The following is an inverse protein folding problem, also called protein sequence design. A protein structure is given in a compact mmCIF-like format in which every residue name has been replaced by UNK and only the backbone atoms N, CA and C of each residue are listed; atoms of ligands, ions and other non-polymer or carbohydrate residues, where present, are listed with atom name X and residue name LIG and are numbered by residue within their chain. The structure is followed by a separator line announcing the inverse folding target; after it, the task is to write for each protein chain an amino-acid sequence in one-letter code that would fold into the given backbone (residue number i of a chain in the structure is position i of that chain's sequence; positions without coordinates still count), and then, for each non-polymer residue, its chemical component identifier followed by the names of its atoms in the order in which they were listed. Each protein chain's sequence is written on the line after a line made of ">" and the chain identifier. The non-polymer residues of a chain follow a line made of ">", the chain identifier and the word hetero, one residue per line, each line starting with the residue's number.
data_IF_324752764859
#
_entry.id   IF_324752764859
#
_cell.length_a   1.000
_cell.length_b   1.000
_cell.length_c   1.000
_cell.angle_alpha   90.00
_cell.angle_beta   90.00
_cell.angle_gamma   90.00
#
_symmetry.space_group_name_H-M   'P 1'
#
loop_
_entity.id
_entity.type
_entity.pdbx_description
1 polymer ?
#
# COMPACT_ATOMS: atom_id res chain seq x y z
N UNK A 1 18.47 -2.89 -13.33
CA UNK A 1 17.16 -4.34 -13.36
C UNK A 1 17.44 -5.26 -13.89
N UNK A 2 17.64 -6.06 -13.67
CA UNK A 2 17.54 -7.67 -14.73
C UNK A 2 16.28 -7.34 -15.46
N UNK A 3 16.30 -7.85 -16.59
CA UNK A 3 14.76 -8.18 -17.56
C UNK A 3 14.48 -9.56 -17.66
N UNK A 4 13.61 -10.24 -17.33
CA UNK A 4 13.18 -11.38 -17.92
C UNK A 4 12.73 -11.48 -19.70
N UNK A 5 12.52 -12.49 -20.02
CA UNK A 5 11.64 -12.78 -21.47
C UNK A 5 10.16 -13.24 -20.69
N UNK A 6 9.53 -12.73 -20.89
CA UNK A 6 8.06 -12.85 -20.58
C UNK A 6 7.01 -12.66 -21.63
N UNK A 7 6.22 -13.72 -22.29
CA UNK A 7 5.18 -13.64 -23.49
C UNK A 7 3.94 -12.69 -22.67
N UNK A 8 3.68 -11.63 -22.39
CA UNK A 8 2.76 -11.04 -22.60
C UNK A 8 1.53 -10.73 -23.41
N UNK A 9 0.23 -11.29 -23.15
CA UNK A 9 -0.84 -10.81 -24.35
C UNK A 9 -1.06 -9.77 -25.05
N UNK A 10 -1.08 -9.68 -26.51
CA UNK A 10 -1.17 -8.60 -27.08
C UNK A 10 -2.62 -8.21 -27.43
N UNK A 11 -3.11 -7.77 -25.79
CA UNK A 11 -4.45 -6.99 -25.32
C UNK A 11 -3.62 -5.77 -23.97
N UNK A 12 -4.64 -4.90 -23.85
CA UNK A 12 -4.21 -4.09 -22.64
C UNK A 12 -4.53 -4.99 -21.58
N UNK A 13 -3.72 -5.08 -20.41
CA UNK A 13 -3.72 -5.35 -19.01
C UNK A 13 -3.52 -4.37 -18.61
N UNK A 14 -4.24 -4.12 -17.45
CA UNK A 14 -4.23 -2.93 -16.05
C UNK A 14 -4.07 -4.21 -14.42
N UNK A 15 -2.57 -3.25 -13.73
CA UNK A 15 -2.94 -3.65 -12.67
C UNK A 15 -3.89 -2.56 -11.77
N UNK A 16 -4.59 -3.81 -10.92
CA UNK A 16 -5.72 -3.04 -9.87
C UNK A 16 -5.45 -2.75 -8.45
N UNK A 17 -3.97 -2.99 -8.20
CA UNK A 17 -3.46 -2.83 -6.87
C UNK A 17 -1.95 -3.25 -6.93
N UNK A 18 -1.54 -2.68 -5.53
CA UNK A 18 -0.39 -3.19 -5.28
C UNK A 18 -0.66 -3.87 -3.93
N UNK A 19 -0.25 -4.60 -3.58
CA UNK A 19 -0.36 -5.93 -2.76
C UNK A 19 -1.18 -5.34 -0.94
N UNK A 20 -1.90 -6.10 -0.61
CA UNK A 20 -2.26 -5.85 0.51
C UNK A 20 -2.50 -4.42 1.45
N UNK A 21 -1.93 -3.11 1.09
CA UNK A 21 -2.91 -2.27 1.55
C UNK A 21 -3.85 -1.67 0.79
N UNK A 22 -4.94 -2.15 1.60
CA UNK A 22 -6.25 -1.31 1.65
C UNK A 22 -6.25 -0.14 1.62
N UNK A 23 -5.70 0.87 1.45
CA UNK A 23 -5.43 2.75 1.56
C UNK A 23 -6.88 3.01 1.47
N UNK A 24 -7.73 2.69 1.24
CA UNK A 24 -9.56 3.08 1.27
C UNK A 24 -10.01 2.95 2.95
N UNK A 25 -9.04 1.77 3.48
CA UNK A 25 -9.60 0.99 4.66
C UNK A 25 -9.14 1.73 5.72
N UNK A 26 -7.57 2.01 5.29
CA UNK A 26 -6.84 2.70 6.59
C UNK A 26 -7.37 4.49 6.53
N UNK A 27 -7.75 5.18 5.67
CA UNK A 27 -8.13 6.28 5.58
C UNK A 27 -9.22 6.20 6.17
N UNK A 28 -10.50 5.73 5.99
CA UNK A 28 -11.45 5.63 6.77
C UNK A 28 -11.43 5.48 8.16
N UNK A 29 -10.62 4.13 8.71
CA UNK A 29 -10.21 3.89 9.83
C UNK A 29 -9.46 5.78 10.95
N UNK A 30 -8.68 5.98 10.01
CA UNK A 30 -8.04 7.57 10.48
C UNK A 30 -8.97 8.49 10.61
N UNK A 31 -10.02 8.55 9.75
CA UNK A 31 -10.93 9.47 9.94
C UNK A 31 -11.83 9.34 10.80
N UNK A 32 -12.25 8.23 11.08
CA UNK A 32 -13.54 7.38 12.08
C UNK A 32 -12.54 7.55 13.35
N UNK A 33 -11.32 7.45 13.62
CA UNK A 33 -10.31 7.54 14.76
C UNK A 33 -10.27 9.41 15.53
N UNK A 34 -10.36 9.96 14.69
CA UNK A 34 -10.54 11.35 14.43
C UNK A 34 -11.70 11.93 14.53
N UNK A 35 -12.68 11.17 14.60
CA UNK A 35 -14.29 11.80 14.58
C UNK A 35 -14.57 11.38 16.41
N UNK A 36 -13.85 10.32 16.68
CA UNK A 36 -14.26 9.80 17.82
C UNK A 36 -12.78 10.87 19.24
N UNK A 37 -12.01 11.03 18.81
CA UNK A 37 -11.25 12.44 19.15
C UNK A 37 -11.82 13.72 19.60
N UNK A 38 -12.82 14.10 18.27
CA UNK A 38 -13.59 15.50 18.18
C UNK A 38 -14.17 15.61 19.24
N UNK A 39 -15.52 13.98 18.84
CA UNK A 39 -16.51 13.82 19.78
C UNK A 39 -16.21 14.17 21.66
N UNK A 40 -14.71 13.59 21.89
CA UNK A 40 -14.53 13.29 23.31
C UNK A 40 -14.35 15.24 23.90
N UNK A 41 -13.71 15.89 22.90
CA UNK A 41 -13.39 17.38 23.01
C UNK A 41 -15.17 18.42 23.15
N UNK A 42 -16.13 17.36 22.28
CA UNK A 42 -17.18 18.34 22.58
C UNK A 42 -17.90 17.29 23.50
N UNK A 43 -17.71 16.90 23.94
CA UNK A 43 -18.25 15.98 25.60
C UNK A 43 -17.95 16.59 26.65
N UNK A 44 -16.61 16.86 26.70
CA UNK A 44 -15.89 17.87 27.91
C UNK A 44 -16.39 18.94 28.15
N UNK A 45 -16.49 19.74 26.72
CA UNK A 45 -16.85 21.22 26.20
C UNK A 45 -18.52 21.46 27.00
N UNK A 46 -19.29 20.18 26.67
CA UNK A 46 -20.70 20.16 27.16
C UNK A 46 -20.74 19.97 28.44
N UNK A 47 -20.04 19.52 29.17
CA UNK A 47 -20.26 18.92 30.69
C UNK A 47 -20.03 20.15 31.46
N UNK A 48 -18.85 20.82 31.19
CA UNK A 48 -18.16 22.20 31.34
C UNK A 48 -19.15 23.14 31.49
N UNK A 49 -19.68 23.32 30.66
CA UNK A 49 -21.42 23.98 30.66
C UNK A 49 -22.50 23.93 31.29
N UNK A 50 -22.41 22.72 32.26
CA UNK A 50 -23.46 22.46 33.12
C UNK A 50 -23.05 22.37 34.69
N UNK A 51 -23.71 22.94 35.78
CA UNK A 51 -23.23 22.65 36.99
C UNK A 51 -22.47 20.86 37.52
N UNK A 52 -21.57 21.41 37.54
CA UNK A 52 -20.76 19.90 37.74
C UNK A 52 -20.24 19.99 39.09
N UNK A 53 -20.01 18.73 39.92
CA UNK A 53 -19.56 18.32 41.39
C UNK A 53 -17.86 18.60 41.41
N UNK A 54 -17.52 18.94 42.14
CA UNK A 54 -15.91 20.02 42.59
C UNK A 54 -14.89 18.53 41.78
N UNK A 55 -15.19 17.09 42.24
CA UNK A 55 -14.15 15.98 41.78
C UNK A 55 -14.08 15.98 40.37
N UNK A 56 -15.15 16.33 39.38
CA UNK A 56 -14.86 15.66 37.99
C UNK A 56 -14.42 16.96 37.10
N UNK A 57 -13.74 18.09 37.50
CA UNK A 57 -13.14 19.01 36.41
C UNK A 57 -11.80 18.70 35.99
N UNK A 58 -10.76 17.69 37.24
CA UNK A 58 -9.85 17.32 36.75
C UNK A 58 -9.78 15.92 35.37
N UNK A 59 -10.60 15.15 35.49
CA UNK A 59 -11.20 14.23 34.80
C UNK A 59 -11.66 14.73 32.96
N UNK A 60 -12.12 15.84 33.21
CA UNK A 60 -12.63 16.72 31.92
C UNK A 60 -11.65 17.35 31.58
N UNK A 61 -10.77 18.08 31.75
CA UNK A 61 -9.91 18.65 31.35
C UNK A 61 -8.50 17.69 31.15
N UNK A 62 -8.66 16.41 31.21
CA UNK A 62 -7.44 15.65 30.90
C UNK A 62 -8.00 14.74 30.01
N UNK A 63 -9.53 14.23 29.62
CA UNK A 63 -9.61 14.20 28.38
C UNK A 63 -10.17 15.01 27.15
N UNK A 64 -10.21 16.44 27.39
CA UNK A 64 -10.06 17.48 26.46
C UNK A 64 -8.62 17.38 25.80
N UNK A 65 -7.77 17.49 27.04
CA UNK A 65 -6.50 17.49 26.40
C UNK A 65 -6.23 16.63 25.59
N UNK A 66 -5.94 15.35 25.90
CA UNK A 66 -6.13 14.00 25.13
C UNK A 66 -6.57 13.96 23.71
N UNK A 67 -8.01 14.30 23.66
CA UNK A 67 -8.80 14.30 22.73
C UNK A 67 -7.90 15.68 22.07
N UNK A 68 -7.69 16.80 21.38
CA UNK A 68 -6.84 17.90 21.41
C UNK A 68 -5.75 17.30 20.68
N UNK A 69 -4.84 16.27 21.46
CA UNK A 69 -3.57 15.97 21.37
C UNK A 69 -3.52 14.96 20.14
N UNK A 70 -4.82 14.08 19.80
CA UNK A 70 -4.85 12.93 19.31
C UNK A 70 -5.38 13.39 17.80
N UNK A 71 -6.41 14.75 17.75
CA UNK A 71 -6.99 14.98 16.88
C UNK A 71 -5.75 16.08 15.99
N UNK A 72 -4.88 17.00 17.04
CA UNK A 72 -3.59 17.28 16.39
C UNK A 72 -2.91 16.58 15.68
N UNK A 73 -2.52 15.67 16.23
CA UNK A 73 -1.70 14.57 15.56
C UNK A 73 -2.43 13.70 13.98
N UNK A 74 -3.69 13.65 14.12
CA UNK A 74 -4.44 13.18 13.09
C UNK A 74 -4.26 14.00 11.90
N UNK A 75 -4.82 14.96 12.47
CA UNK A 75 -4.58 15.89 11.13
C UNK A 75 -3.33 16.71 11.09
N UNK A 76 -1.97 16.42 11.28
CA UNK A 76 -1.35 17.08 10.99
C UNK A 76 0.01 16.05 10.43
N UNK A 77 -0.42 15.10 11.08
CA UNK A 77 0.85 13.78 10.67
C UNK A 77 -0.26 12.66 9.78
N UNK A 78 -0.84 11.89 10.60
CA UNK A 78 -1.18 10.47 10.06
C UNK A 78 -2.11 10.58 8.38
N UNK A 79 -3.17 11.68 8.93
CA UNK A 79 -4.10 11.81 7.58
C UNK A 79 -3.56 12.26 6.15
N UNK A 80 -2.34 13.04 6.37
CA UNK A 80 -1.71 13.74 5.07
C UNK A 80 -0.47 12.87 5.10
N UNK A 81 0.22 11.96 5.64
CA UNK A 81 0.69 10.81 5.30
C UNK A 81 0.16 9.68 4.98
N UNK A 82 -0.95 8.86 4.99
CA UNK A 82 -1.93 8.32 4.78
C UNK A 82 -1.92 9.06 2.81
N UNK A 83 -2.62 10.06 2.84
CA UNK A 83 -3.23 10.45 1.81
C UNK A 83 -2.14 10.99 0.51
N UNK A 84 -0.65 11.09 1.05
CA UNK A 84 0.12 10.94 0.18
C UNK A 84 0.78 9.69 -0.42
N UNK A 85 0.87 8.74 0.50
CA UNK A 85 0.70 7.07 -0.05
C UNK A 85 -0.38 6.96 -1.11
N UNK A 86 -1.76 7.11 -0.60
CA UNK A 86 -2.76 7.54 -1.60
C UNK A 86 -2.35 7.73 -2.76
N UNK A 87 -1.65 8.45 -2.78
CA UNK A 87 -1.87 9.40 -3.79
C UNK A 87 -0.80 8.70 -5.07
N UNK A 88 0.35 8.71 -4.32
CA UNK A 88 1.68 7.96 -5.05
C UNK A 88 1.56 6.35 -5.59
N UNK A 89 0.55 5.81 -4.31
CA UNK A 89 0.44 4.52 -5.02
C UNK A 89 -0.82 4.63 -6.51
N UNK A 90 -1.64 5.89 -6.27
CA UNK A 90 -2.38 5.93 -7.55
C UNK A 90 -1.41 6.68 -8.55
N UNK A 91 -0.49 7.04 -8.49
CA UNK A 91 0.40 7.53 -9.81
C UNK A 91 0.86 6.67 -10.12
N UNK A 92 1.89 5.33 -9.25
CA UNK A 92 2.19 4.40 -10.30
C UNK A 92 1.32 3.67 -10.71
N UNK A 93 0.37 3.19 -10.24
CA UNK A 93 -1.09 2.35 -11.10
C UNK A 93 -1.43 3.29 -12.30
N UNK A 94 -1.36 4.74 -12.24
CA UNK A 94 -1.52 4.99 -13.55
C UNK A 94 -1.02 5.02 -14.18
N UNK A 95 0.84 5.37 -14.21
CA UNK A 95 1.84 5.53 -15.16
C UNK A 95 1.99 3.97 -15.70
N UNK A 96 1.71 2.78 -14.86
CA UNK A 96 1.91 1.81 -15.27
C UNK A 96 1.01 1.21 -16.22
N UNK A 97 -0.65 2.00 -15.75
CA UNK A 97 -1.95 1.22 -16.99
C UNK A 97 -2.25 2.56 -17.78
N UNK A 98 -0.76 3.43 -18.42
CA UNK A 98 -0.84 3.89 -19.67
C UNK A 98 -0.88 2.87 -20.86
N UNK A 99 -1.36 3.35 -21.98
CA UNK A 99 -0.76 2.56 -22.99
C UNK A 99 0.56 2.44 -23.17
N UNK A 100 1.32 4.00 -23.52
CA UNK A 100 2.72 3.81 -23.68
C UNK A 100 3.21 3.38 -22.74
N UNK A 101 3.22 2.91 -21.60
CA UNK A 101 3.63 1.52 -21.42
C UNK A 101 3.96 0.36 -21.03
N UNK A 102 2.77 0.06 -22.27
CA UNK A 102 3.02 -1.48 -22.87
C UNK A 102 3.82 -1.93 -23.64
N UNK A 103 4.43 -3.18 -24.31
CA UNK A 103 3.85 -4.19 -23.30
C UNK A 103 4.92 -3.97 -22.08
N UNK A 104 4.55 -4.50 -20.78
CA UNK A 104 5.05 -4.50 -19.63
C UNK A 104 6.78 -5.14 -19.08
N UNK A 105 7.69 -4.68 -18.50
CA UNK A 105 8.76 -5.74 -18.63
C UNK A 105 8.30 -6.40 -17.49
N UNK A 106 9.07 -7.75 -17.25
CA UNK A 106 9.49 -8.57 -15.96
C UNK A 106 10.33 -8.14 -15.40
N UNK A 107 10.76 -7.47 -14.22
CA UNK A 107 12.30 -7.36 -13.95
C UNK A 107 12.47 -7.93 -12.31
N UNK A 108 13.58 -7.49 -11.49
CA UNK A 108 13.73 -8.28 -10.17
C UNK A 108 14.16 -7.09 -9.67
N UNK A 109 13.46 -6.60 -8.23
CA UNK A 109 13.37 -5.58 -7.79
C UNK A 109 13.56 -6.27 -6.20
N UNK A 110 14.59 -4.91 -5.69
CA UNK A 110 15.08 -5.34 -4.29
C UNK A 110 13.96 -4.84 -3.71
N UNK A 111 13.26 -5.71 -2.55
CA UNK A 111 12.75 -5.68 -0.99
C UNK A 111 13.01 -5.96 -0.23
N UNK A 112 12.69 -5.34 0.93
CA UNK A 112 13.06 -5.71 2.24
C UNK A 112 11.58 -6.32 3.49
N UNK A 113 11.73 -7.21 4.08
CA UNK A 113 10.68 -7.47 5.49
C UNK A 113 10.53 -6.57 6.24
N UNK A 114 9.18 -5.57 6.01
CA UNK A 114 9.30 -4.73 7.23
C UNK A 114 8.38 -5.58 8.23
N UNK A 115 9.27 -5.34 9.58
CA UNK A 115 8.13 -6.48 10.78
C UNK A 115 7.66 -5.68 11.47
N UNK A 116 6.24 -5.69 11.29
CA UNK A 116 5.42 -5.10 12.57
C UNK A 116 4.91 -5.90 13.72
N UNK A 117 5.06 -5.45 14.52
CA UNK A 117 4.70 -5.77 16.08
C UNK A 117 3.62 -6.89 16.06
N UNK A 118 3.08 -7.34 14.90
CA UNK A 118 1.55 -8.16 14.87
C UNK A 118 2.28 -9.36 14.18
N UNK A 119 2.59 -10.03 14.10
CA UNK A 119 2.66 -11.12 13.57
C UNK A 119 3.01 -11.40 11.87
N UNK A 120 2.30 -9.58 11.49
CA UNK A 120 2.43 -9.90 9.93
C UNK A 120 3.83 -9.83 9.09
N UNK A 121 3.93 -10.36 8.36
CA UNK A 121 5.54 -10.04 7.21
C UNK A 121 5.16 -8.81 6.64
N UNK A 122 5.32 -7.46 6.55
CA UNK A 122 5.36 -6.87 5.37
C UNK A 122 6.20 -6.91 4.92
N UNK A 123 6.09 -6.05 3.27
CA UNK A 123 7.22 -6.58 2.53
C UNK A 123 7.13 -4.88 2.14
N UNK A 124 8.13 -4.40 1.91
CA UNK A 124 8.37 -2.82 1.32
C UNK A 124 9.43 -2.92 0.31
N UNK A 125 9.23 -1.93 -0.68
CA UNK A 125 10.19 -1.64 -1.70
C UNK A 125 10.59 -0.46 -2.00
N UNK A 126 12.04 0.01 -2.45
CA UNK A 126 12.04 2.10 -2.54
C UNK A 126 10.98 1.71 -4.02
N UNK A 127 10.66 2.82 -4.59
CA UNK A 127 10.49 3.12 -5.51
C UNK A 127 10.61 4.70 -6.21
N UNK A 128 10.99 5.34 -7.59
CA UNK A 128 11.36 6.65 -7.68
C UNK A 128 10.28 6.60 -8.11
N UNK A 129 9.32 8.15 -7.17
CA UNK A 129 8.05 9.04 -8.11
C UNK A 129 8.49 10.79 -7.70
N UNK A 130 8.47 11.00 -9.09
CA UNK A 130 8.41 12.47 -9.45
C UNK A 130 9.99 12.98 -8.66
N UNK A 131 11.03 12.17 -9.31
CA UNK A 131 12.73 11.90 -8.72
C UNK A 131 12.74 12.22 -7.42
N UNK A 132 11.68 11.47 -6.20
CA UNK A 132 12.55 11.10 -4.86
C UNK A 132 11.87 9.79 -4.65
N UNK A 133 12.90 8.76 -4.29
CA UNK A 133 12.66 7.55 -3.31
C UNK A 133 12.08 7.40 -2.77
N UNK A 134 11.02 6.91 -2.58
CA UNK A 134 9.72 6.49 -2.02
C UNK A 134 9.53 4.97 -1.50
N UNK A 135 9.53 5.00 -0.25
CA UNK A 135 8.95 3.68 0.60
C UNK A 135 7.52 3.08 0.54
N UNK A 136 7.30 2.04 -0.45
CA UNK A 136 6.33 2.04 -0.85
C UNK A 136 6.17 0.28 -0.43
N UNK A 137 5.16 0.25 1.04
CA UNK A 137 4.58 -1.23 1.35
C UNK A 137 3.88 -1.86 0.56
N UNK A 138 3.76 -3.13 0.28
CA UNK A 138 2.91 -3.75 0.18
C UNK A 138 3.06 -5.35 0.82
N UNK A 139 2.13 -5.76 1.33
CA UNK A 139 2.04 -6.66 2.16
C UNK A 139 0.20 -6.89 2.47
N UNK A 140 -0.49 -8.21 2.32
CA UNK A 140 -1.82 -8.27 3.05
C UNK A 140 -1.80 -9.79 3.27
N UNK A 141 -3.07 -9.92 3.51
CA UNK A 141 -3.06 -11.55 4.48
C UNK A 141 -2.91 -12.46 3.04
N UNK A 142 -3.20 -12.22 1.70
CA UNK A 142 -3.17 -12.79 0.51
C UNK A 142 -2.15 -12.58 -0.50
N UNK A 143 -1.21 -11.47 -0.25
CA UNK A 143 -0.52 -11.25 -1.34
C UNK A 143 0.90 -11.82 -0.97
N UNK A 144 1.41 -12.83 -1.85
CA UNK A 144 2.65 -13.92 -1.66
C UNK A 144 3.69 -13.16 -2.94
N UNK A 145 4.65 -12.31 -2.61
CA UNK A 145 5.41 -11.94 -3.92
C UNK A 145 6.36 -13.15 -4.19
N UNK A 146 6.52 -13.13 -5.53
CA UNK A 146 7.28 -14.34 -6.35
C UNK A 146 8.72 -13.45 -6.15
N UNK A 147 9.48 -14.31 -5.22
CA UNK A 147 10.81 -14.49 -4.97
C UNK A 147 12.19 -14.86 -6.17
N UNK A 148 13.00 -14.16 -6.26
CA UNK A 148 13.99 -14.44 -7.02
C UNK A 148 15.44 -13.68 -6.77
N UNK A 149 16.43 -14.75 -6.14
CA UNK A 149 17.93 -14.16 -5.76
C UNK A 149 17.68 -13.31 -5.21
N UNK A 150 17.03 -13.42 -4.00
CA UNK A 150 16.48 -12.10 -2.64
C UNK A 150 15.78 -10.81 -3.25
N UNK A 151 15.24 -10.62 -4.08
CA UNK A 151 14.81 -9.90 -5.25
C UNK A 151 13.33 -10.30 -4.77
N UNK A 152 12.52 -9.18 -5.42
CA UNK A 152 10.86 -9.73 -5.81
C UNK A 152 10.63 -9.49 -7.40
N UNK A 153 9.87 -9.93 -7.84
CA UNK A 153 9.77 -9.96 -9.34
C UNK A 153 8.56 -9.06 -9.34
N UNK A 154 8.56 -8.11 -10.31
CA UNK A 154 7.95 -7.01 -10.64
C UNK A 154 7.45 -6.57 -12.03
N UNK A 155 6.11 -6.14 -12.75
CA UNK A 155 6.12 -5.28 -13.54
C UNK A 155 6.82 -4.18 -13.65
N UNK A 156 7.76 -3.79 -14.75
CA UNK A 156 7.69 -2.25 -14.72
C UNK A 156 7.39 -1.66 -16.28
N UNK A 157 7.64 -0.27 -16.52
CA UNK A 157 6.72 0.13 -17.58
C UNK A 157 7.49 -0.25 -19.17
N UNK A 158 7.38 -0.19 -20.43
CA UNK A 158 8.38 -0.63 -21.52
C UNK A 158 9.57 0.56 -21.00
N UNK A 159 8.97 2.17 -21.22
CA UNK A 159 9.54 3.44 -21.28
C UNK A 159 10.44 3.68 -19.83
N UNK A 160 10.97 2.77 -19.21
CA UNK A 160 11.01 3.10 -17.55
C UNK A 160 10.09 3.69 -16.73
N UNK A 161 10.16 3.68 -15.39
CA UNK A 161 9.43 4.00 -14.42
C UNK A 161 9.05 3.17 -13.05
N UNK A 162 8.27 3.34 -12.22
CA UNK A 162 8.04 2.83 -10.76
C UNK A 162 7.76 1.51 -11.34
N UNK A 163 8.50 0.51 -11.01
CA UNK A 163 8.19 -1.06 -10.92
C UNK A 163 6.66 -1.75 -9.96
N UNK A 164 6.06 -2.40 -10.13
CA UNK A 164 4.96 -3.10 -9.46
C UNK A 164 5.24 -4.38 -8.75
N UNK A 165 5.53 -4.51 -7.56
CA UNK A 165 5.67 -6.23 -7.35
C UNK A 165 4.76 -7.20 -7.92
N UNK A 166 4.79 -8.04 -8.00
CA UNK A 166 3.68 -9.44 -8.62
C UNK A 166 3.20 -10.14 -7.50
N UNK A 167 2.02 -10.65 -7.50
CA UNK A 167 2.07 -12.30 -6.21
C UNK A 167 1.87 -13.42 -7.05
N UNK A 168 2.25 -14.42 -6.51
CA UNK A 168 2.54 -15.79 -7.23
C UNK A 168 1.10 -16.37 -8.18
N UNK A 169 -0.11 -15.89 -7.94
CA UNK A 169 -1.68 -15.81 -8.65
C UNK A 169 -1.49 -15.25 -9.55
N UNK A 170 -0.77 -13.77 -9.47
CA UNK A 170 -0.84 -12.44 -10.40
C UNK A 170 -2.57 -11.52 -10.06
N UNK A 171 -3.24 -11.83 -9.12
CA UNK A 171 -4.22 -11.46 -8.57
C UNK A 171 -4.81 -9.76 -8.78
N UNK A 172 -3.28 -9.28 -8.43
CA UNK A 172 -3.23 -7.74 -8.94
C UNK A 172 -3.21 -7.31 -10.76
N UNK A 173 -3.32 -8.32 -11.61
CA UNK A 173 -3.60 -8.36 -12.93
C UNK A 173 -4.57 -8.19 -13.20
N UNK A 174 -5.44 -6.77 -13.91
CA UNK A 174 -6.66 -7.25 -14.50
C UNK A 174 -6.67 -7.32 -16.21
N UNK A 175 -7.59 -8.19 -16.72
CA UNK A 175 -7.74 -8.04 -18.09
C UNK A 175 -7.61 -9.56 -18.77
N UNK A 176 -6.81 -10.48 -17.69
CA UNK A 176 -6.29 -11.60 -17.86
C UNK A 176 -7.42 -13.00 -18.03
N UNK A 177 -7.71 -13.69 -19.11
CA UNK A 177 -8.23 -15.06 -18.43
C UNK A 177 -8.03 -15.49 -17.88
N UNK A 178 -8.45 -16.95 -17.68
CA UNK A 178 -8.13 -17.86 -17.12
C UNK A 178 -6.68 -18.62 -17.35
N UNK A 179 -7.09 -18.86 -18.86
CA UNK A 179 -5.96 -19.65 -19.25
C UNK A 179 -4.65 -18.62 -19.44
N UNK A 180 -4.40 -17.58 -19.91
CA UNK A 180 -3.31 -16.86 -20.03
C UNK A 180 -2.91 -16.15 -18.66
N UNK A 181 -3.67 -16.00 -17.30
CA UNK A 181 -2.86 -16.30 -16.35
C UNK A 181 -2.60 -17.26 -15.94
N UNK A 182 -2.80 -18.53 -16.52
CA UNK A 182 -2.14 -19.82 -16.10
C UNK A 182 -0.91 -20.25 -16.34
N UNK A 183 -0.81 -19.29 -17.67
CA UNK A 183 0.12 -19.66 -18.86
C UNK A 183 1.52 -18.80 -18.50
N UNK A 184 1.45 -17.34 -17.75
CA UNK A 184 1.98 -16.31 -17.28
C UNK A 184 2.48 -17.04 -16.08
N UNK A 185 1.45 -17.74 -14.98
CA UNK A 185 2.26 -18.52 -13.95
C UNK A 185 3.47 -19.12 -14.18
N UNK A 186 2.86 -20.21 -15.31
CA UNK A 186 3.59 -21.05 -15.76
C UNK A 186 4.91 -20.46 -16.19
N UNK A 187 5.00 -19.42 -17.02
CA UNK A 187 6.41 -18.71 -17.32
C UNK A 187 7.46 -18.43 -16.27
N UNK A 188 6.40 -17.82 -15.35
CA UNK A 188 7.34 -16.87 -14.33
C UNK A 188 7.46 -18.22 -13.46
N UNK A 189 7.02 -19.57 -13.04
CA UNK A 189 7.14 -20.38 -12.39
C UNK A 189 8.72 -21.25 -13.05
N UNK A 190 9.25 -21.14 -14.47
CA UNK A 190 10.10 -22.08 -14.94
C UNK A 190 11.09 -20.51 -14.69
N UNK A 191 10.68 -19.53 -14.89
CA UNK A 191 12.22 -19.02 -14.22
C UNK A 191 12.72 -18.68 -13.01
N UNK A 192 11.75 -19.11 -11.86
CA UNK A 192 12.33 -19.61 -10.74
C UNK A 192 12.51 -20.81 -10.42
N UNK A 193 12.19 -21.87 -10.84
CA UNK A 193 12.81 -23.11 -10.94
C UNK A 193 13.61 -23.63 -11.20
N UNK A 194 14.37 -23.31 -12.42
CA UNK A 194 16.03 -22.75 -13.02
C UNK A 194 16.48 -23.07 -12.40
N UNK A 195 16.32 -22.09 -11.29
CA UNK A 195 17.46 -21.33 -9.72
C UNK A 195 17.33 -23.12 -8.72
N UNK A 196 16.77 -23.87 -8.88
CA UNK A 196 16.51 -25.22 -7.90
C UNK A 196 17.88 -25.94 -8.10
N UNK A 197 18.12 -26.16 -9.23
CA UNK A 197 18.90 -26.95 -10.28
C UNK A 197 20.08 -26.71 -10.35
#
# INVERSE_FOLDING_TARGET
>A
MQQFPIRLPAKRLAVGGIGGFNINLAVAVDFTLLLVSVLCIAQAAAFTAAPQPPNSFGSLLLLAAVGIGLTAYFCLVRIPQTLRLSRNVRAILQALNRPEAQPWKLVAIPFYVSRHTRSQTFYAYNAEIGGQTQEIEFSGNSFEPVRYHGNCLAFAPRHGGAAVPIDTALRTIRGLTRAERREMIRQIEELVEVQIL
#
